data_IF_826968035952
#
_entry.id   IF_826968035952
#
_cell.length_a   1.000
_cell.length_b   1.000
_cell.length_c   1.000
_cell.angle_alpha   90.00
_cell.angle_beta   90.00
_cell.angle_gamma   90.00
#
_symmetry.space_group_name_H-M   'P 1'
#
loop_
_entity.id
_entity.type
_entity.pdbx_description
1 polymer ?
#
# COMPACT_ATOMS: atom_id res chain seq x y z
N UNK A 1 7.22 8.96 6.62
CA UNK A 1 8.42 7.59 6.54
C UNK A 1 9.51 7.50 7.90
N UNK A 2 9.63 6.47 8.67
CA UNK A 2 10.54 5.85 9.54
C UNK A 2 10.35 4.88 9.53
N UNK A 3 11.30 3.93 9.62
CA UNK A 3 12.32 2.78 8.82
C UNK A 3 12.69 1.89 10.35
N UNK A 4 12.85 2.12 10.56
CA UNK A 4 13.67 1.88 11.99
C UNK A 4 13.59 1.88 13.38
N UNK A 5 14.30 0.95 14.64
CA UNK A 5 14.33 1.18 15.73
C UNK A 5 14.82 2.49 16.01
N UNK A 6 16.09 2.75 16.22
CA UNK A 6 16.45 3.95 16.35
C UNK A 6 15.83 5.73 16.04
N UNK A 7 15.29 5.54 14.95
CA UNK A 7 14.56 6.74 14.32
C UNK A 7 13.14 7.16 15.13
N UNK A 8 12.48 5.69 15.80
CA UNK A 8 11.12 5.90 16.20
C UNK A 8 11.61 6.35 17.49
N UNK A 9 12.49 5.86 18.29
CA UNK A 9 12.91 6.30 19.73
C UNK A 9 12.99 7.52 19.55
N UNK A 10 14.09 8.47 19.07
CA UNK A 10 14.76 9.56 18.76
C UNK A 10 13.02 10.72 18.61
N UNK A 11 12.51 10.37 18.10
CA UNK A 11 11.20 11.22 17.52
C UNK A 11 10.19 10.58 18.64
N UNK A 12 10.29 9.80 19.71
CA UNK A 12 9.43 9.74 20.92
C UNK A 12 7.64 8.88 20.65
N UNK A 13 7.91 8.58 19.24
CA UNK A 13 7.02 7.15 18.64
C UNK A 13 7.69 6.12 19.23
N UNK A 14 6.19 5.02 19.13
CA UNK A 14 6.37 3.41 19.69
C UNK A 14 7.30 2.78 18.88
N UNK A 15 8.32 1.96 19.07
CA UNK A 15 9.23 1.12 18.14
C UNK A 15 8.32 0.00 17.24
N UNK A 16 9.28 -1.04 16.57
CA UNK A 16 9.17 -1.63 15.56
C UNK A 16 9.08 -3.06 16.54
N UNK A 17 9.17 -2.74 17.65
CA UNK A 17 9.73 -4.08 18.75
C UNK A 17 9.02 -4.31 19.72
N UNK A 18 9.21 -5.75 20.68
CA UNK A 18 8.37 -5.80 21.39
C UNK A 18 6.68 -5.70 21.77
N UNK A 19 6.63 -4.75 22.73
CA UNK A 19 5.31 -5.14 22.64
C UNK A 19 4.74 -3.57 21.64
N UNK A 20 5.77 -2.77 20.59
CA UNK A 20 5.83 -1.86 20.13
C UNK A 20 5.41 -2.61 18.47
N UNK A 21 5.81 -4.00 18.33
CA UNK A 21 5.47 -4.89 17.31
C UNK A 21 3.52 -4.84 16.83
N UNK A 22 3.17 -5.51 17.81
CA UNK A 22 1.68 -5.63 17.74
C UNK A 22 0.97 -3.76 17.37
N UNK A 23 1.17 -3.18 17.60
CA UNK A 23 0.78 -1.63 16.69
C UNK A 23 1.23 -1.55 15.13
N UNK A 24 2.15 -1.62 15.34
CA UNK A 24 3.08 -1.73 13.55
C UNK A 24 2.88 -2.35 12.40
N UNK A 25 2.41 -4.00 13.09
CA UNK A 25 1.85 -5.07 12.48
C UNK A 25 0.44 -4.45 11.77
N UNK A 26 -0.36 -3.60 12.56
CA UNK A 26 -1.73 -3.67 12.52
C UNK A 26 -1.82 -2.51 11.70
N UNK A 27 -0.90 -1.57 11.60
CA UNK A 27 -0.67 -0.24 10.99
C UNK A 27 -0.31 -0.38 9.41
N UNK A 28 0.29 -1.54 9.69
CA UNK A 28 0.94 -2.01 8.03
C UNK A 28 -0.21 -2.84 7.15
N UNK A 29 -1.01 -3.32 8.04
CA UNK A 29 -1.81 -4.27 7.73
C UNK A 29 -3.30 -3.05 7.43
N UNK A 30 -4.10 -2.41 7.77
CA UNK A 30 -4.53 -1.28 7.48
C UNK A 30 -4.03 -0.80 6.15
N UNK A 31 -2.47 -0.12 6.05
CA UNK A 31 -2.08 0.70 4.90
C UNK A 31 -2.00 -0.06 3.86
N UNK A 32 -2.32 -1.69 4.10
CA UNK A 32 -2.21 -2.62 2.51
C UNK A 32 -3.43 -2.68 2.16
N UNK A 33 -4.66 -2.59 3.31
CA UNK A 33 -6.26 -2.44 2.95
C UNK A 33 -6.07 -1.10 2.23
N UNK A 34 -6.16 0.06 2.60
CA UNK A 34 -6.17 1.12 2.40
C UNK A 34 -5.13 1.37 0.89
N UNK A 35 -4.70 0.67 0.77
CA UNK A 35 -3.97 0.86 -0.95
C UNK A 35 -4.83 0.96 -1.52
N UNK A 36 -5.34 2.24 -2.57
CA UNK A 36 -5.90 2.08 -3.48
C UNK A 36 -5.69 1.02 -4.50
N UNK A 37 -5.67 0.10 -5.34
CA UNK A 37 -5.52 -0.79 -5.79
C UNK A 37 -5.14 0.30 -7.26
N UNK A 38 -3.81 0.61 -7.40
CA UNK A 38 -3.26 1.13 -7.96
C UNK A 38 -3.36 0.47 -9.63
N UNK A 39 -4.64 0.43 -10.08
CA UNK A 39 -4.84 0.04 -11.58
C UNK A 39 -3.72 1.34 -12.42
N UNK A 40 -3.09 0.87 -13.20
CA UNK A 40 -1.92 1.61 -14.00
C UNK A 40 -3.09 2.64 -14.79
N UNK A 41 -2.95 3.52 -15.28
CA UNK A 41 -3.65 4.32 -16.31
C UNK A 41 -3.49 3.50 -17.94
N UNK A 42 -2.32 2.87 -18.09
CA UNK A 42 -1.74 2.33 -19.12
C UNK A 42 -2.54 0.65 -18.87
N UNK A 43 -3.01 -0.14 -18.09
CA UNK A 43 -3.66 -1.19 -18.06
C UNK A 43 -5.22 -1.20 -18.13
N UNK A 44 -5.64 0.66 -17.85
CA UNK A 44 -7.15 0.57 -17.60
C UNK A 44 -7.63 0.71 -19.51
N UNK A 45 -6.29 1.96 -20.39
CA UNK A 45 -6.37 1.48 -22.14
C UNK A 45 -5.85 0.67 -22.36
N UNK A 46 -5.47 -0.53 -21.99
CA UNK A 46 -5.68 -1.34 -23.03
C UNK A 46 -6.59 -2.49 -23.04
N UNK A 47 -7.43 -2.39 -21.78
CA UNK A 47 -8.50 -3.49 -21.09
C UNK A 47 -9.59 -2.42 -22.08
N UNK A 48 -9.38 -1.03 -22.50
CA UNK A 48 -10.83 -0.60 -23.09
C UNK A 48 -10.44 -0.79 -24.27
N UNK A 49 -9.19 -0.50 -24.85
CA UNK A 49 -9.23 -0.86 -26.39
C UNK A 49 -9.34 -2.13 -26.71
N UNK A 50 -9.43 -3.33 -26.08
CA UNK A 50 -9.50 -4.55 -25.94
C UNK A 50 -10.99 -5.10 -26.24
N UNK A 51 -11.80 -4.16 -25.48
CA UNK A 51 -13.33 -4.21 -25.34
C UNK A 51 -13.86 -3.59 -26.47
N UNK A 52 -13.15 -2.81 -26.70
CA UNK A 52 -14.00 -2.03 -27.80
C UNK A 52 -13.83 -2.87 -28.87
N UNK A 53 -12.10 -3.33 -29.74
CA UNK A 53 -12.22 -4.27 -30.44
C UNK A 53 -12.88 -5.80 -30.80
N UNK A 54 -12.92 -5.87 -29.83
CA UNK A 54 -14.37 -7.33 -29.21
C UNK A 54 -15.41 -7.12 -29.55
N UNK A 55 -16.25 -5.68 -29.34
CA UNK A 55 -17.32 -5.60 -29.58
C UNK A 55 -17.87 -5.30 -31.27
N UNK A 56 -16.81 -4.52 -32.02
CA UNK A 56 -17.27 -4.25 -33.38
C UNK A 56 -16.80 -5.66 -34.45
N UNK A 57 -17.24 -6.53 -33.87
CA UNK A 57 -16.82 -7.58 -34.54
C UNK A 57 -18.45 -8.46 -34.35
#
# INVERSE_FOLDING_TARGET
>A
YLRGLKENVVVGRLIPAGTGLAYHSERKRRREMDKPTRVSASEVEAALTEALNSSGN
#
